data_IF_067316117570
#
_entry.id   IF_067316117570
#
_cell.length_a   1.000
_cell.length_b   1.000
_cell.length_c   1.000
_cell.angle_alpha   90.00
_cell.angle_beta   90.00
_cell.angle_gamma   90.00
#
_symmetry.space_group_name_H-M   'P 1'
#
loop_
_entity.id
_entity.type
_entity.pdbx_description
1 polymer ?
#
# COMPACT_ATOMS: atom_id res chain seq x y z
N UNK A 1 -18.96 -46.65 -13.70
CA UNK A 1 -17.24 -46.62 -12.42
C UNK A 1 -16.12 -46.14 -12.78
N UNK A 2 -16.04 -46.36 -14.51
CA UNK A 2 -14.32 -46.39 -14.96
C UNK A 2 -14.50 -44.53 -15.27
N UNK A 3 -15.53 -44.30 -15.92
CA UNK A 3 -15.53 -42.87 -16.37
C UNK A 3 -15.72 -42.29 -15.36
N UNK A 4 -16.41 -42.29 -14.22
CA UNK A 4 -16.84 -41.09 -12.98
C UNK A 4 -15.23 -41.08 -12.19
N UNK A 5 -15.06 -42.27 -12.02
CA UNK A 5 -13.53 -42.20 -11.46
C UNK A 5 -12.39 -41.22 -12.32
N UNK A 6 -12.73 -41.49 -13.42
CA UNK A 6 -11.43 -40.31 -14.37
C UNK A 6 -12.04 -39.26 -14.45
N UNK A 7 -13.41 -38.33 -14.13
CA UNK A 7 -13.95 -37.84 -14.65
C UNK A 7 -13.76 -37.02 -12.59
N UNK A 8 -13.61 -37.65 -11.60
CA UNK A 8 -13.32 -36.65 -10.43
C UNK A 8 -11.67 -37.15 -10.63
N UNK A 9 -10.84 -37.53 -10.91
CA UNK A 9 -9.72 -37.63 -11.06
C UNK A 9 -9.20 -36.00 -11.29
N UNK A 10 -9.65 -35.81 -12.80
CA UNK A 10 -9.57 -35.11 -13.77
C UNK A 10 -9.91 -33.43 -12.80
N UNK A 11 -11.07 -33.90 -12.26
CA UNK A 11 -11.70 -32.19 -10.99
C UNK A 11 -10.19 -31.75 -10.11
N UNK A 12 -9.99 -33.18 -9.78
CA UNK A 12 -8.99 -32.91 -8.32
C UNK A 12 -7.52 -32.21 -8.82
N UNK A 13 -7.02 -32.90 -9.82
CA UNK A 13 -5.89 -32.46 -10.49
C UNK A 13 -6.11 -30.95 -11.21
N UNK A 14 -7.46 -30.22 -11.73
CA UNK A 14 -7.53 -28.79 -11.98
C UNK A 14 -7.61 -28.23 -10.75
N UNK A 15 -8.43 -28.68 -9.44
CA UNK A 15 -8.12 -27.96 -8.02
C UNK A 15 -6.54 -27.62 -7.35
N UNK A 16 -5.59 -28.49 -8.17
CA UNK A 16 -4.64 -28.59 -7.56
C UNK A 16 -3.62 -27.77 -8.38
N UNK A 17 -3.94 -27.58 -9.55
CA UNK A 17 -3.48 -26.86 -10.85
C UNK A 17 -3.40 -25.18 -10.35
N UNK A 18 -4.52 -24.83 -9.31
CA UNK A 18 -4.55 -23.67 -9.13
C UNK A 18 -3.59 -23.03 -7.99
N UNK A 19 -2.30 -22.15 -8.79
CA UNK A 19 -1.86 -21.59 -8.03
C UNK A 19 -2.00 -20.73 -6.95
N UNK A 20 -1.58 -20.33 -6.00
CA UNK A 20 -1.69 -19.13 -4.92
C UNK A 20 -1.85 -17.46 -5.78
N UNK A 21 -2.48 -17.20 -5.53
CA UNK A 21 -3.31 -15.30 -6.03
C UNK A 21 -1.75 -14.76 -5.40
N UNK A 22 -1.20 -14.03 -6.22
CA UNK A 22 0.12 -13.25 -5.06
C UNK A 22 -0.97 -12.33 -4.80
N UNK A 23 -0.93 -11.92 -3.27
CA UNK A 23 -1.12 -10.32 -3.24
C UNK A 23 -0.61 -9.57 -3.53
N UNK A 24 -1.13 -8.22 -4.28
CA UNK A 24 -0.76 -7.08 -4.76
C UNK A 24 -0.86 -5.86 -3.98
N UNK A 25 -0.70 -5.29 -3.14
CA UNK A 25 -0.30 -4.52 -2.24
C UNK A 25 -0.20 -3.08 -3.61
N UNK A 26 -1.65 -2.13 -2.87
CA UNK A 26 -1.38 -1.28 -3.70
C UNK A 26 -1.50 0.69 -3.00
N UNK A 27 -0.31 1.08 -2.85
CA UNK A 27 -0.35 2.00 -1.93
C UNK A 27 -0.90 3.37 -2.83
N UNK A 28 -1.82 4.21 -2.11
CA UNK A 28 -2.19 5.18 -2.99
C UNK A 28 -1.87 6.45 -2.35
N UNK A 29 -0.59 7.43 -2.72
CA UNK A 29 0.13 8.47 -2.15
C UNK A 29 -1.11 9.83 -2.54
N UNK A 30 -1.65 9.94 -1.31
CA UNK A 30 -2.47 11.43 -2.21
C UNK A 30 -1.88 13.07 -1.74
N UNK A 31 -0.81 13.63 -2.14
CA UNK A 31 0.13 14.60 -1.71
C UNK A 31 1.11 14.25 -1.09
N UNK A 32 1.61 13.20 -1.42
CA UNK A 32 2.94 12.36 -0.37
C UNK A 32 2.47 11.41 0.60
N UNK A 33 0.82 11.87 1.04
CA UNK A 33 0.52 11.39 2.31
C UNK A 33 0.34 10.06 2.27
N UNK A 34 0.93 8.99 2.89
CA UNK A 34 1.03 7.54 2.86
C UNK A 34 -0.49 7.16 3.99
N UNK A 35 -1.71 7.44 2.91
CA UNK A 35 -2.77 6.58 3.79
C UNK A 35 -2.91 5.73 4.78
N UNK A 36 -2.06 5.03 5.01
CA UNK A 36 -2.23 3.87 5.93
C UNK A 36 -1.53 3.76 7.43
N UNK A 37 -0.63 4.27 7.19
CA UNK A 37 0.03 5.04 8.37
C UNK A 37 -0.14 5.18 9.64
N UNK A 38 -0.32 6.77 9.44
CA UNK A 38 -1.28 7.66 10.70
C UNK A 38 -2.04 8.67 10.49
N UNK A 39 -2.87 8.68 9.39
CA UNK A 39 -4.04 9.77 9.54
C UNK A 39 -3.69 10.83 8.85
N UNK A 40 -4.38 11.80 9.33
CA UNK A 40 -4.03 13.26 9.57
C UNK A 40 -3.02 13.41 10.38
N UNK A 41 -2.51 12.94 11.65
CA UNK A 41 -1.92 12.97 12.95
C UNK A 41 -1.80 11.87 13.70
N UNK A 42 -0.95 11.95 14.23
CA UNK A 42 -0.45 11.11 16.00
C UNK A 42 0.00 11.73 17.15
N UNK A 43 0.03 10.80 17.90
CA UNK A 43 1.03 11.03 18.75
C UNK A 43 2.04 10.35 18.96
N UNK A 44 3.39 10.98 19.59
CA UNK A 44 4.34 10.12 20.07
C UNK A 44 4.96 10.85 21.30
N UNK A 45 3.74 10.25 22.09
CA UNK A 45 4.62 10.36 23.69
C UNK A 45 3.75 12.03 24.05
N UNK A 46 4.16 12.64 24.80
CA UNK A 46 3.76 14.23 24.88
C UNK A 46 3.39 15.24 23.29
N UNK A 47 4.20 14.90 22.66
CA UNK A 47 4.15 15.67 21.09
C UNK A 47 2.90 15.08 20.27
N UNK A 48 2.31 15.98 19.39
CA UNK A 48 1.79 15.58 18.61
C UNK A 48 1.99 16.13 17.30
N UNK A 49 1.88 15.14 16.47
CA UNK A 49 2.83 15.33 14.94
C UNK A 49 1.34 15.30 13.95
N UNK A 50 1.04 16.17 13.12
CA UNK A 50 0.22 16.45 12.37
C UNK A 50 1.42 16.36 10.56
N UNK A 51 0.28 16.20 9.95
CA UNK A 51 0.85 15.81 8.17
C UNK A 51 0.75 16.85 7.29
N UNK A 52 2.11 17.74 7.24
CA UNK A 52 2.66 18.06 6.28
C UNK A 52 2.18 18.29 5.09
N UNK A 53 1.42 19.24 3.83
CA UNK A 53 1.14 18.16 2.57
C UNK A 53 3.08 18.55 2.01
N UNK A 54 3.42 18.22 0.75
CA UNK A 54 4.36 18.24 0.21
C UNK A 54 3.98 19.50 -0.56
N UNK A 55 5.28 20.48 -0.82
CA UNK A 55 5.19 22.04 -1.63
C UNK A 55 6.36 22.23 -2.70
N UNK A 56 6.09 22.71 -3.73
CA UNK A 56 6.75 23.96 -4.15
C UNK A 56 7.80 24.41 -3.29
N UNK A 57 9.11 24.27 -3.52
CA UNK A 57 9.73 25.41 -2.94
C UNK A 57 11.24 26.05 -3.58
N UNK A 58 11.59 27.14 -3.78
CA UNK A 58 12.67 27.80 -4.28
C UNK A 58 13.49 27.86 -3.53
N UNK A 59 14.88 26.84 -4.12
CA UNK A 59 15.97 26.39 -3.04
C UNK A 59 17.27 26.58 -4.13
N UNK A 60 18.70 27.03 -3.97
CA UNK A 60 19.64 27.18 -4.79
C UNK A 60 19.50 27.06 -6.47
N UNK A 61 18.65 28.45 -6.52
CA UNK A 61 18.22 28.92 -7.46
C UNK A 61 17.43 28.01 -8.76
N UNK A 62 16.55 26.88 -7.83
CA UNK A 62 15.72 26.04 -8.72
C UNK A 62 14.39 25.80 -8.22
N UNK A 63 13.54 25.27 -8.47
CA UNK A 63 12.48 24.92 -7.76
C UNK A 63 12.60 23.60 -7.42
N UNK A 64 12.50 23.11 -6.48
CA UNK A 64 12.56 21.88 -5.75
C UNK A 64 11.32 21.40 -4.63
N UNK A 65 10.94 20.12 -5.16
CA UNK A 65 9.63 19.36 -4.55
C UNK A 65 10.25 19.08 -3.12
N UNK A 66 9.40 19.55 -2.45
CA UNK A 66 9.35 19.12 -0.53
C UNK A 66 8.57 18.15 -0.35
N UNK A 67 8.90 16.77 -0.36
CA UNK A 67 8.02 15.82 0.34
C UNK A 67 7.39 15.92 1.62
N UNK A 68 6.30 15.64 1.55
CA UNK A 68 5.47 15.91 2.67
C UNK A 68 5.57 14.72 3.54
N UNK A 69 5.77 15.53 4.84
CA UNK A 69 6.44 14.45 6.24
C UNK A 69 5.63 15.00 7.31
N UNK A 70 5.29 14.43 8.19
CA UNK A 70 4.69 14.11 9.97
C UNK A 70 5.62 15.63 10.81
N UNK A 71 5.37 16.19 11.05
CA UNK A 71 5.61 18.19 11.91
C UNK A 71 5.68 18.05 13.07
N UNK A 72 5.88 17.89 14.04
CA UNK A 72 5.51 18.64 15.95
C UNK A 72 4.80 19.85 15.31
N UNK A 73 3.17 19.80 15.81
CA UNK A 73 2.65 20.99 16.03
C UNK A 73 2.86 21.88 17.14
#
# INVERSE_FOLDING_TARGET
MKRTLGLALVAIASLAAMGSAKAVIINVDVNDRPYYLHGPGYYVGPRYYVWVPGHWTWRHHRHVWVHGHYAPR
#
